data_IF_923522304864
#
_entry.id   IF_923522304864
#
_cell.length_a   1.000
_cell.length_b   1.000
_cell.length_c   1.000
_cell.angle_alpha   90.00
_cell.angle_beta   90.00
_cell.angle_gamma   90.00
#
_symmetry.space_group_name_H-M   'P 1'
#
loop_
_entity.id
_entity.type
_entity.pdbx_description
1 polymer ?
#
# COMPACT_ATOMS: atom_id res chain seq x y z
N UNK A 1 -9.25 -14.22 -11.68
CA UNK A 1 -10.71 -13.42 -11.20
C UNK A 1 -11.30 -12.83 -12.17
N UNK A 2 -12.21 -12.31 -12.54
CA UNK A 2 -13.11 -11.02 -13.81
C UNK A 2 -13.92 -10.21 -12.23
N UNK A 3 -13.61 -8.78 -12.51
CA UNK A 3 -14.19 -7.68 -12.29
C UNK A 3 -15.17 -7.20 -13.69
N UNK A 4 -16.60 -6.69 -13.14
CA UNK A 4 -16.75 -5.60 -14.08
C UNK A 4 -17.19 -4.01 -13.35
N UNK A 5 -16.79 -3.23 -13.75
CA UNK A 5 -16.71 -2.02 -13.33
C UNK A 5 -17.26 -0.90 -14.56
N UNK A 6 -18.10 -0.16 -13.87
CA UNK A 6 -18.63 1.00 -14.98
C UNK A 6 -17.55 2.44 -15.11
N UNK A 7 -16.79 3.03 -15.87
CA UNK A 7 -16.10 4.28 -16.08
C UNK A 7 -16.95 4.77 -16.96
N UNK A 8 -17.34 6.30 -16.64
CA UNK A 8 -17.36 7.30 -17.40
C UNK A 8 -16.50 7.32 -18.78
N UNK A 9 -17.72 7.73 -19.75
CA UNK A 9 -17.00 7.45 -21.21
C UNK A 9 -15.48 8.32 -21.44
N UNK A 10 -15.52 9.45 -20.79
CA UNK A 10 -14.50 10.53 -20.61
C UNK A 10 -13.02 9.80 -19.93
N UNK A 11 -13.15 9.14 -18.88
CA UNK A 11 -11.74 8.11 -18.45
C UNK A 11 -12.22 6.97 -19.42
N UNK A 12 -12.55 6.31 -20.52
CA UNK A 12 -12.18 5.24 -21.39
C UNK A 12 -11.46 5.64 -22.21
N UNK A 13 -11.58 7.07 -22.74
CA UNK A 13 -11.15 7.78 -23.51
C UNK A 13 -9.80 7.94 -23.52
N UNK A 14 -10.00 8.51 -21.80
CA UNK A 14 -7.88 9.14 -21.08
C UNK A 14 -7.28 7.27 -21.39
N UNK A 15 -8.03 6.77 -20.67
CA UNK A 15 -7.34 5.51 -20.58
C UNK A 15 -6.63 4.91 -21.70
N UNK A 16 -7.78 5.11 -22.88
CA UNK A 16 -7.11 4.52 -23.95
C UNK A 16 -5.98 5.20 -24.82
N UNK A 17 -6.08 6.54 -24.57
CA UNK A 17 -4.93 7.64 -25.24
C UNK A 17 -3.81 7.40 -24.13
N UNK A 18 -3.61 7.09 -22.81
CA UNK A 18 -2.61 6.67 -22.51
C UNK A 18 -1.48 4.93 -22.11
N UNK A 19 -3.16 4.07 -22.78
CA UNK A 19 -2.51 2.72 -23.27
C UNK A 19 -1.78 2.94 -24.42
N UNK A 20 -1.92 3.95 -25.42
CA UNK A 20 -1.54 4.43 -26.87
C UNK A 20 0.26 5.09 -26.42
N UNK A 21 -0.16 5.91 -25.70
CA UNK A 21 1.33 6.33 -25.51
C UNK A 21 2.01 5.62 -24.90
N UNK A 22 2.11 4.96 -24.14
CA UNK A 22 3.05 3.74 -23.28
C UNK A 22 2.54 2.45 -23.79
N UNK A 23 2.42 2.29 -24.70
CA UNK A 23 2.26 0.76 -25.65
C UNK A 23 1.86 0.31 -24.81
N UNK A 24 1.09 -0.15 -23.71
CA UNK A 24 0.25 -0.85 -22.71
C UNK A 24 -0.67 -1.29 -23.34
N UNK A 25 -1.36 -2.41 -23.06
CA UNK A 25 -2.58 -2.30 -22.46
C UNK A 25 -3.77 -1.96 -21.47
N UNK A 26 -5.11 -1.65 -21.76
CA UNK A 26 -6.15 -0.93 -20.60
C UNK A 26 -5.98 -1.88 -19.48
N UNK A 27 -5.51 -2.79 -19.60
CA UNK A 27 -5.81 -3.90 -18.45
C UNK A 27 -4.71 -4.14 -17.79
N UNK A 28 -3.42 -3.58 -18.07
CA UNK A 28 -2.20 -3.13 -17.56
C UNK A 28 -1.69 -1.64 -17.13
N UNK A 29 -2.67 -1.33 -17.56
CA UNK A 29 -2.94 0.44 -16.96
C UNK A 29 -3.85 0.15 -15.31
N UNK A 30 -4.64 -0.49 -15.51
CA UNK A 30 -5.56 -0.25 -14.54
C UNK A 30 -4.84 -1.85 -13.53
N UNK A 31 -4.33 -2.38 -13.61
CA UNK A 31 -3.59 -3.36 -12.94
C UNK A 31 -2.84 -2.40 -11.67
N UNK A 32 -1.85 -1.74 -13.01
CA UNK A 32 -0.96 -0.58 -12.12
C UNK A 32 -1.79 0.29 -11.20
N UNK A 33 -2.89 0.68 -11.62
CA UNK A 33 -3.51 1.70 -10.94
C UNK A 33 -3.40 1.57 -9.60
N UNK A 34 -4.58 0.26 -9.74
CA UNK A 34 -4.73 -0.74 -8.29
C UNK A 34 -3.42 -0.79 -7.53
N UNK A 35 -2.65 -1.53 -8.05
CA UNK A 35 -1.41 -1.81 -6.85
C UNK A 35 -1.05 -0.07 -6.55
N UNK A 36 -0.98 0.89 -6.97
CA UNK A 36 -0.42 2.11 -6.60
C UNK A 36 -1.19 2.69 -5.39
N UNK A 37 -2.59 2.65 -6.18
CA UNK A 37 -3.84 2.74 -5.30
C UNK A 37 -3.98 2.35 -3.76
N UNK A 38 -3.60 0.90 -3.85
CA UNK A 38 -3.64 -0.23 -2.62
C UNK A 38 -2.02 0.28 -1.88
N UNK A 39 -1.16 0.21 -2.43
CA UNK A 39 0.16 0.55 -1.66
C UNK A 39 0.04 2.42 -1.06
N UNK A 40 -0.63 3.01 -1.78
CA UNK A 40 -0.73 4.71 -1.00
C UNK A 40 -2.08 4.26 0.08
N UNK A 41 -2.62 3.41 0.34
CA UNK A 41 -3.29 3.33 1.21
C UNK A 41 -2.61 2.48 2.48
N UNK A 42 -1.60 1.57 2.09
CA UNK A 42 -0.92 1.00 3.07
C UNK A 42 0.24 1.80 3.74
N UNK A 43 0.82 2.95 2.89
CA UNK A 43 1.85 3.50 3.94
C UNK A 43 1.59 3.59 5.46
N UNK A 44 0.20 3.68 6.04
CA UNK A 44 0.08 3.56 7.10
C UNK A 44 0.09 2.36 7.80
N UNK A 45 0.32 1.56 7.53
CA UNK A 45 0.84 0.56 7.91
C UNK A 45 2.08 -0.22 7.88
N UNK A 46 2.76 0.46 7.89
CA UNK A 46 4.37 0.67 7.85
C UNK A 46 4.65 0.44 10.27
N UNK A 47 3.72 0.69 10.42
CA UNK A 47 3.53 0.14 11.67
C UNK A 47 2.61 -0.41 12.31
N UNK A 48 1.70 -1.20 11.50
CA UNK A 48 0.58 -2.15 11.79
C UNK A 48 0.80 -2.78 12.88
N UNK A 49 2.00 -3.62 12.49
CA UNK A 49 2.19 -4.85 13.58
C UNK A 49 2.76 -3.95 15.41
N UNK A 50 2.60 -2.39 15.18
CA UNK A 50 3.23 -2.21 16.83
C UNK A 50 2.46 -1.49 16.96
N UNK A 51 1.12 -0.80 16.20
CA UNK A 51 -0.09 0.17 16.56
C UNK A 51 -1.16 -0.36 17.10
N UNK A 52 -0.93 -1.89 17.23
CA UNK A 52 -2.00 -2.47 18.37
C UNK A 52 -1.70 -3.13 19.61
N UNK A 53 -0.36 -2.88 19.60
CA UNK A 53 0.51 -3.27 20.97
C UNK A 53 0.46 -2.19 21.83
N UNK A 54 -0.40 -1.64 22.49
CA UNK A 54 -0.20 -0.37 23.73
C UNK A 54 1.16 -0.57 24.62
N UNK A 55 2.14 -0.98 24.20
CA UNK A 55 3.76 -1.12 25.06
C UNK A 55 4.37 0.05 24.86
N UNK A 56 4.55 0.97 25.68
CA UNK A 56 5.31 2.03 26.22
C UNK A 56 6.48 1.40 25.13
N UNK A 57 7.09 2.00 24.38
CA UNK A 57 8.36 1.38 23.45
C UNK A 57 9.46 1.96 24.37
N UNK A 58 9.35 3.10 25.29
CA UNK A 58 10.33 3.36 26.44
C UNK A 58 10.71 2.42 27.40
N UNK A 59 9.62 2.33 27.95
CA UNK A 59 9.34 0.88 29.28
C UNK A 59 9.95 -0.82 28.27
N UNK A 60 9.76 -0.80 27.25
CA UNK A 60 9.80 -2.07 26.20
C UNK A 60 11.71 -2.11 26.35
N UNK A 61 12.03 -1.20 25.60
CA UNK A 61 13.44 -1.28 25.35
C UNK A 61 14.63 -0.76 26.97
N UNK A 62 13.98 -0.19 27.81
CA UNK A 62 14.68 -0.13 29.28
C UNK A 62 14.36 -1.75 29.75
N UNK A 63 13.39 -2.52 29.52
CA UNK A 63 13.00 -3.97 30.12
C UNK A 63 14.36 -4.98 29.12
N UNK A 64 14.32 -4.77 28.14
CA UNK A 64 15.09 -5.64 27.10
C UNK A 64 16.87 -5.60 27.42
N UNK A 65 16.85 -4.00 27.73
CA UNK A 65 18.48 -3.45 28.43
C UNK A 65 19.07 -3.81 29.25
N UNK A 66 17.87 -4.32 30.35
CA UNK A 66 17.83 -4.80 31.83
C UNK A 66 18.68 -6.38 31.88
N UNK A 67 18.21 -6.99 31.31
CA UNK A 67 18.14 -8.48 30.19
C UNK A 67 19.99 -8.37 30.39
N UNK A 68 21.12 -7.67 30.02
CA UNK A 68 22.04 -7.68 29.28
C UNK A 68 22.57 -7.23 30.75
N UNK A 69 22.65 -6.32 31.61
CA UNK A 69 23.29 -5.69 32.75
C UNK A 69 24.56 -6.97 33.27
N UNK A 70 25.22 -6.53 33.30
CA UNK A 70 26.67 -7.69 33.70
C UNK A 70 26.31 -7.72 35.28
N UNK A 71 25.89 -9.05 36.18
CA UNK A 71 25.97 -9.34 37.28
C UNK A 71 27.25 -8.74 38.34
#
# INVERSE_FOLDING_TARGET
MKIVVDLPEAQILQLTTLANEKALSRAELIRRAIVEYLRRQNEDEAFGLWKQRNVDSLHHENTLRDEWAPQ
#
